data_IF_367090088807
#
_entry.id   IF_367090088807
#
_cell.length_a   1.000
_cell.length_b   1.000
_cell.length_c   1.000
_cell.angle_alpha   90.00
_cell.angle_beta   90.00
_cell.angle_gamma   90.00
#
_symmetry.space_group_name_H-M   'P 1'
#
loop_
_entity.id
_entity.type
_entity.pdbx_description
1 polymer ?
#
# COMPACT_ATOMS: atom_id res chain seq x y z
N UNK A 1 -12.77 -41.99 14.99
CA UNK A 1 -12.80 -40.99 14.39
C UNK A 1 -12.58 -41.64 12.99
N UNK A 2 -13.76 -40.97 11.90
CA UNK A 2 -14.04 -41.54 10.90
C UNK A 2 -13.36 -40.61 9.61
N UNK A 3 -13.15 -41.95 8.01
CA UNK A 3 -11.94 -40.98 7.38
C UNK A 3 -12.84 -39.57 7.03
N UNK A 4 -14.08 -39.48 7.10
CA UNK A 4 -14.38 -38.08 6.52
C UNK A 4 -14.32 -37.03 7.59
N UNK A 5 -14.36 -37.06 9.10
CA UNK A 5 -14.43 -36.35 9.75
C UNK A 5 -12.61 -35.92 9.44
N UNK A 6 -11.53 -36.92 9.32
CA UNK A 6 -10.27 -36.71 9.45
C UNK A 6 -10.15 -35.23 7.82
N UNK A 7 -11.07 -36.00 6.95
CA UNK A 7 -11.27 -35.07 5.64
C UNK A 7 -11.12 -33.94 6.19
N UNK A 8 -12.74 -33.31 6.40
CA UNK A 8 -13.16 -32.02 6.91
C UNK A 8 -12.27 -31.29 7.67
N UNK A 9 -11.16 -31.78 9.18
CA UNK A 9 -10.43 -31.43 9.59
C UNK A 9 -9.08 -30.86 8.75
N UNK A 10 -8.54 -31.85 7.99
CA UNK A 10 -7.24 -31.39 7.22
C UNK A 10 -7.99 -30.37 6.35
N UNK A 11 -8.61 -30.34 5.99
CA UNK A 11 -9.19 -29.35 4.81
C UNK A 11 -9.67 -28.39 5.41
N UNK A 12 -10.10 -28.07 6.54
CA UNK A 12 -10.65 -26.96 7.49
C UNK A 12 -8.98 -25.95 7.66
N UNK A 13 -7.89 -27.17 8.49
CA UNK A 13 -6.25 -26.37 8.55
C UNK A 13 -6.14 -26.39 7.38
N UNK A 14 -5.93 -26.38 6.28
CA UNK A 14 -5.12 -25.72 5.23
C UNK A 14 -6.19 -24.84 4.70
N UNK A 15 -7.33 -24.52 4.62
CA UNK A 15 -8.18 -22.97 4.98
C UNK A 15 -7.73 -21.93 5.54
N UNK A 16 -7.91 -22.37 7.15
CA UNK A 16 -7.28 -21.79 8.06
C UNK A 16 -5.49 -21.26 8.04
N UNK A 17 -4.88 -22.22 7.60
CA UNK A 17 -3.20 -21.84 7.30
C UNK A 17 -3.09 -21.02 6.10
N UNK A 18 -3.72 -21.32 5.32
CA UNK A 18 -3.80 -20.21 3.51
C UNK A 18 -4.13 -19.04 4.31
N UNK A 19 -5.44 -18.71 4.81
CA UNK A 19 -5.89 -17.54 5.28
C UNK A 19 -5.01 -16.98 6.00
N UNK A 20 -4.14 -17.39 7.18
CA UNK A 20 -3.38 -16.52 8.06
C UNK A 20 -2.31 -16.15 7.15
N UNK A 21 -1.66 -17.11 5.94
CA UNK A 21 -0.40 -17.16 5.46
C UNK A 21 -1.07 -15.47 4.29
N UNK A 22 -2.52 -15.51 3.92
CA UNK A 22 -2.55 -14.55 2.49
C UNK A 22 -3.09 -12.89 3.69
N UNK A 23 -3.52 -13.29 4.98
CA UNK A 23 -3.65 -12.20 6.10
C UNK A 23 -2.00 -11.44 5.64
N UNK A 24 -1.30 -12.25 6.43
CA UNK A 24 -0.36 -11.64 6.35
C UNK A 24 0.61 -10.86 5.67
N UNK A 25 0.54 -11.77 3.85
CA UNK A 25 1.06 -11.28 3.17
C UNK A 25 0.48 -9.78 2.57
N UNK A 26 -1.22 -10.03 2.56
CA UNK A 26 -2.15 -8.77 2.39
C UNK A 26 -1.61 -7.61 3.62
N UNK A 27 -1.15 -7.60 4.53
CA UNK A 27 -0.71 -6.62 5.77
C UNK A 27 0.57 -6.05 5.40
N UNK A 28 1.87 -7.02 4.62
CA UNK A 28 2.85 -6.64 4.35
C UNK A 28 2.68 -6.02 2.98
N UNK A 29 1.81 -5.81 2.43
CA UNK A 29 1.52 -5.08 0.83
C UNK A 29 1.27 -3.73 1.81
N UNK A 30 0.38 -3.65 2.44
CA UNK A 30 -0.37 -2.56 3.15
C UNK A 30 0.81 -1.75 3.38
N UNK A 31 1.49 -2.43 4.30
CA UNK A 31 3.19 -1.59 5.20
C UNK A 31 3.64 -1.22 3.79
N UNK A 32 4.15 -1.68 2.68
CA UNK A 32 4.81 -1.53 1.69
C UNK A 32 4.53 -0.30 0.88
N UNK A 33 2.90 -0.22 0.24
CA UNK A 33 2.23 0.74 0.17
C UNK A 33 2.53 2.08 1.16
N UNK A 34 2.47 1.90 2.36
CA UNK A 34 2.43 3.22 3.36
C UNK A 34 3.89 3.98 3.19
N UNK A 35 5.02 2.88 3.16
CA UNK A 35 6.28 3.33 3.05
C UNK A 35 6.53 4.00 1.77
N UNK A 36 6.56 3.42 0.38
CA UNK A 36 6.32 3.65 -1.16
C UNK A 36 5.17 5.16 -0.94
N UNK A 37 4.54 5.37 -0.75
CA UNK A 37 3.69 6.75 -0.46
C UNK A 37 4.54 7.75 0.81
N UNK A 38 5.15 7.18 1.30
CA UNK A 38 5.79 8.58 1.79
C UNK A 38 7.01 8.71 1.09
N UNK A 39 7.89 8.21 0.78
CA UNK A 39 9.22 7.97 0.08
C UNK A 39 8.52 9.11 -1.03
N UNK A 40 7.08 8.61 -2.11
CA UNK A 40 6.67 9.50 -2.96
C UNK A 40 6.35 10.56 -2.72
N UNK A 41 6.08 10.96 -1.66
CA UNK A 41 5.15 12.53 -0.95
C UNK A 41 6.97 13.09 -0.47
N UNK A 42 7.82 12.39 0.24
CA UNK A 42 8.90 13.39 0.49
C UNK A 42 9.87 13.52 -1.10
N UNK A 43 9.22 12.88 -2.02
CA UNK A 43 9.80 13.31 -3.40
C UNK A 43 9.46 14.45 -4.35
N UNK A 44 8.29 14.20 -3.98
CA UNK A 44 7.39 15.12 -4.55
C UNK A 44 7.58 16.68 -3.97
N UNK A 45 7.68 16.63 -2.71
CA UNK A 45 7.87 18.00 -1.87
C UNK A 45 8.77 18.14 -1.87
N UNK A 46 10.38 17.66 -2.86
CA UNK A 46 11.74 17.96 -3.19
C UNK A 46 11.40 18.56 -4.64
N UNK A 47 10.02 18.21 -5.12
CA UNK A 47 9.74 18.81 -6.56
C UNK A 47 10.34 17.95 -8.01
N UNK A 48 10.24 16.59 -7.18
CA UNK A 48 10.44 15.26 -7.78
C UNK A 48 8.96 14.50 -8.57
N UNK A 49 9.14 14.09 -9.87
CA UNK A 49 7.51 13.73 -10.14
C UNK A 49 7.47 12.12 -8.94
N UNK A 50 6.54 12.90 -7.95
CA UNK A 50 6.03 11.35 -7.26
C UNK A 50 5.23 10.27 -7.93
N UNK A 51 4.18 10.58 -9.09
CA UNK A 51 4.22 9.58 -9.48
C UNK A 51 4.73 8.44 -10.35
N UNK A 52 6.65 9.12 -11.11
CA UNK A 52 7.08 8.06 -11.65
C UNK A 52 7.95 7.81 -10.78
N UNK A 53 8.53 7.97 -9.50
CA UNK A 53 8.77 7.33 -8.18
C UNK A 53 8.27 6.44 -8.46
N UNK A 54 7.00 6.28 -7.86
CA UNK A 54 6.51 5.13 -7.76
C UNK A 54 6.53 3.93 -8.45
N UNK A 55 5.90 4.41 -9.59
CA UNK A 55 5.92 3.54 -11.04
C UNK A 55 7.69 3.09 -11.12
N UNK A 56 8.33 3.68 -11.27
CA UNK A 56 10.01 2.80 -11.68
C UNK A 56 10.23 1.79 -10.30
N UNK A 57 9.41 2.09 -8.79
CA UNK A 57 9.93 0.98 -7.80
C UNK A 57 8.89 -0.16 -7.66
N UNK A 58 7.86 -0.21 -8.07
CA UNK A 58 6.16 -0.62 -8.09
C UNK A 58 5.63 0.05 -9.23
N UNK A 59 5.93 -0.96 -10.25
CA UNK A 59 5.06 -0.85 -11.52
C UNK A 59 3.91 -1.37 -11.79
N UNK A 60 2.99 -1.86 -10.83
CA UNK A 60 1.86 -2.56 -10.47
C UNK A 60 0.91 -1.89 -9.71
N UNK A 61 1.91 -0.76 -9.14
CA UNK A 61 1.05 0.14 -7.55
C UNK A 61 0.19 1.16 -8.77
N UNK A 62 -0.93 1.67 -8.67
CA UNK A 62 -1.78 2.54 -8.83
C UNK A 62 -1.75 3.61 -7.72
N UNK A 63 -1.29 4.62 -8.53
CA UNK A 63 -0.77 5.86 -7.98
C UNK A 63 -1.94 7.16 -7.69
N UNK A 64 -2.31 7.66 -6.65
CA UNK A 64 -2.68 9.68 -7.08
C UNK A 64 -2.11 9.98 -6.27
N UNK A 65 -1.47 11.08 -7.40
CA UNK A 65 -0.66 12.56 -6.69
C UNK A 65 -1.85 13.45 -6.65
N UNK A 66 -2.34 14.25 -5.59
CA UNK A 66 -2.81 15.64 -5.78
C UNK A 66 -1.99 16.37 -4.63
N UNK A 67 -1.72 17.82 -5.24
CA UNK A 67 -0.88 18.93 -4.66
C UNK A 67 -2.06 20.02 -4.50
N UNK A 68 -2.27 20.13 -2.97
CA UNK A 68 -2.81 21.10 -2.76
C UNK A 68 -2.23 22.36 -1.82
N UNK A 69 -2.95 23.43 -0.99
CA UNK A 69 -2.48 23.74 0.25
C UNK A 69 -3.09 24.05 1.37
N UNK A 70 -2.62 23.92 2.32
CA UNK A 70 -3.33 23.58 3.95
C UNK A 70 -2.70 25.67 4.19
N UNK A 71 -3.86 26.40 3.91
CA UNK A 71 -3.44 27.54 4.23
C UNK A 71 -2.37 28.79 3.08
N UNK A 72 -1.40 28.92 3.55
CA UNK A 72 -0.16 29.42 2.25
C UNK A 72 0.81 28.03 2.28
N UNK A 73 0.71 26.81 2.83
CA UNK A 73 1.92 26.01 3.01
C UNK A 73 1.18 24.87 1.29
N UNK A 74 2.39 24.66 0.66
CA UNK A 74 2.05 23.97 -0.28
C UNK A 74 1.75 22.18 0.84
N UNK A 75 1.31 21.55 -0.03
CA UNK A 75 1.29 20.23 0.39
C UNK A 75 1.06 19.02 -0.61
N UNK A 76 1.82 17.94 -0.66
CA UNK A 76 1.76 16.61 -1.27
C UNK A 76 1.53 15.99 -1.04
N UNK A 77 -0.05 15.16 -1.39
CA UNK A 77 -0.62 14.10 -0.54
C UNK A 77 -0.21 12.98 -1.74
N UNK A 78 0.15 12.06 -1.39
CA UNK A 78 0.24 10.76 -2.26
C UNK A 78 -0.36 9.36 -1.56
N UNK A 79 -1.14 8.68 -2.28
CA UNK A 79 -1.80 7.56 -2.08
C UNK A 79 -1.38 6.49 -3.38
N UNK A 80 -1.04 5.24 -2.89
CA UNK A 80 -0.53 4.50 -2.95
C UNK A 80 -1.62 3.15 -3.34
N UNK A 81 -2.20 2.50 -4.17
CA UNK A 81 -2.87 1.37 -4.10
C UNK A 81 -2.65 0.52 -4.86
N UNK A 82 -2.30 -1.07 -4.12
CA UNK A 82 -1.76 -2.43 -4.28
C UNK A 82 -2.80 -3.44 -4.50
N UNK A 83 -2.50 -4.06 -5.53
CA UNK A 83 -3.43 -5.59 -5.41
C UNK A 83 -3.13 -6.61 -3.69
N UNK A 84 -3.75 -7.37 -3.54
CA UNK A 84 -3.22 -8.22 -2.39
C UNK A 84 -3.90 -9.17 -2.49
N UNK A 85 -3.75 -10.20 -1.88
CA UNK A 85 -4.27 -11.73 -1.69
C UNK A 85 -5.26 -11.88 -1.30
N UNK A 86 -5.63 -11.10 -0.24
CA UNK A 86 -7.52 -11.13 0.12
C UNK A 86 -8.38 -10.07 -0.25
N UNK A 87 -7.31 -8.91 -0.54
CA UNK A 87 -8.46 -7.45 -0.73
C UNK A 87 -7.11 -6.57 -1.12
N UNK A 88 -8.05 -5.43 -2.15
CA UNK A 88 -7.26 -4.21 -2.02
C UNK A 88 -6.45 -4.03 -1.25
N UNK A 89 -5.64 -2.92 -1.28
CA UNK A 89 -4.74 -2.25 -0.02
C UNK A 89 -4.65 -0.68 -0.76
N UNK A 90 -4.80 0.18 0.31
CA UNK A 90 -4.67 1.39 -0.04
C UNK A 90 -3.93 2.25 1.17
N UNK A 91 -2.70 2.80 0.96
CA UNK A 91 -2.30 3.70 1.85
C UNK A 91 -1.91 5.15 1.24
N UNK A 92 -2.00 5.98 2.44
CA UNK A 92 -1.61 7.67 2.05
C UNK A 92 -0.81 8.48 2.84
N UNK A 93 0.15 9.34 1.99
CA UNK A 93 0.87 10.16 3.06
C UNK A 93 0.79 11.60 2.39
N UNK A 94 1.17 12.22 3.49
CA UNK A 94 1.22 13.59 3.34
C UNK A 94 2.44 14.56 3.72
N UNK A 95 3.13 15.56 2.61
CA UNK A 95 4.01 16.48 3.45
C UNK A 95 3.52 17.19 2.90
N UNK A 96 4.58 18.34 3.56
CA UNK A 96 4.36 20.03 3.43
C UNK A 96 5.85 20.34 2.41
N UNK A 97 5.63 20.91 1.36
CA UNK A 97 6.42 21.34 0.44
C UNK A 97 7.32 22.53 1.21
N UNK A 98 8.87 23.02 0.61
CA UNK A 98 9.35 24.34 0.94
C UNK A 98 8.56 24.93 0.18
N UNK A 99 8.25 26.05 0.72
CA UNK A 99 7.50 27.19 -0.47
C UNK A 99 8.47 27.49 -1.50
N UNK A 100 8.64 27.34 -2.72
CA UNK A 100 9.93 28.00 -3.85
C UNK A 100 9.21 29.16 -4.13
N UNK A 101 9.76 30.68 -3.39
CA UNK A 101 10.01 31.90 -3.40
C UNK A 101 10.25 31.94 -5.17
#
# INVERSE_FOLDING_TARGET
>A
MNTVEGAIVLSAMTLVAAGAVSGFVTLAEHSAAQALARDAARAGALGQDAQAYVVQRDPEARVQVSHDRVGELPVVRVTVSKDAPLMDVSAGAVVVAEPTE
#
